data_IF_431260684337
#
_entry.id   IF_431260684337
#
_cell.length_a   1.000
_cell.length_b   1.000
_cell.length_c   1.000
_cell.angle_alpha   90.00
_cell.angle_beta   90.00
_cell.angle_gamma   90.00
#
_symmetry.space_group_name_H-M   'P 1'
#
loop_
_entity.id
_entity.type
_entity.pdbx_description
1 polymer ?
#
# COMPACT_ATOMS: atom_id res chain seq x y z
N UNK A 1 -29.45 21.94 22.73
CA UNK A 1 -29.77 21.90 21.57
C UNK A 1 -29.50 22.80 20.19
N UNK A 2 -28.81 24.75 20.63
CA UNK A 2 -28.08 25.30 20.16
C UNK A 2 -26.80 25.38 19.53
N UNK A 3 -26.18 24.34 20.63
CA UNK A 3 -24.84 24.16 20.01
C UNK A 3 -24.40 22.88 19.04
N UNK A 4 -25.38 21.72 19.11
CA UNK A 4 -25.32 20.87 17.82
C UNK A 4 -25.34 21.66 16.81
N UNK A 5 -26.51 22.48 16.81
CA UNK A 5 -26.69 23.21 15.04
C UNK A 5 -25.48 23.95 14.58
N UNK A 6 -24.63 24.26 15.91
CA UNK A 6 -23.69 24.97 15.13
C UNK A 6 -22.48 23.90 14.29
N UNK A 7 -22.77 22.63 15.59
CA UNK A 7 -21.88 22.06 15.21
C UNK A 7 -21.21 21.24 14.07
N UNK A 8 -22.97 20.88 14.01
CA UNK A 8 -23.26 20.41 12.28
C UNK A 8 -22.71 21.38 11.07
N UNK A 9 -23.38 22.48 11.03
CA UNK A 9 -23.23 23.58 10.47
C UNK A 9 -21.86 23.68 9.80
N UNK A 10 -20.48 23.59 10.84
CA UNK A 10 -18.96 23.56 10.70
C UNK A 10 -18.56 22.42 9.75
N UNK A 11 -19.29 21.57 10.19
CA UNK A 11 -19.21 20.23 9.77
C UNK A 11 -19.63 20.15 8.44
N UNK A 12 -20.69 20.47 7.85
CA UNK A 12 -21.38 20.94 6.52
C UNK A 12 -20.48 21.68 5.90
N UNK A 13 -20.04 22.75 6.45
CA UNK A 13 -18.82 24.04 5.86
C UNK A 13 -17.69 23.04 5.53
N UNK A 14 -17.26 22.49 6.16
CA UNK A 14 -16.12 21.21 6.51
C UNK A 14 -15.98 20.88 5.07
N UNK A 15 -17.17 19.89 4.77
CA UNK A 15 -17.33 18.88 3.76
C UNK A 15 -17.62 19.45 2.58
N UNK A 16 -18.28 21.02 2.66
CA UNK A 16 -18.68 21.65 1.30
C UNK A 16 -17.32 22.21 0.93
N UNK A 17 -15.92 22.73 1.94
CA UNK A 17 -14.71 22.93 1.34
C UNK A 17 -13.98 21.77 0.70
N UNK A 18 -14.11 20.54 1.19
CA UNK A 18 -13.35 19.43 0.30
C UNK A 18 -14.17 18.72 -0.66
N UNK A 19 -15.21 19.63 -1.56
CA UNK A 19 -15.71 19.14 -2.10
C UNK A 19 -15.11 19.98 -3.77
N UNK A 20 -14.72 21.31 -3.22
CA UNK A 20 -13.66 21.85 -3.77
C UNK A 20 -12.44 21.15 -4.16
N UNK A 21 -11.59 20.50 -3.27
CA UNK A 21 -10.87 19.71 -3.97
C UNK A 21 -10.96 18.72 -4.77
N UNK A 22 -11.92 18.24 -4.86
CA UNK A 22 -12.35 17.16 -5.71
C UNK A 22 -12.72 17.93 -7.05
N UNK A 23 -13.29 19.04 -7.07
CA UNK A 23 -13.05 19.93 -8.69
C UNK A 23 -11.67 19.72 -9.18
N UNK A 24 -10.87 20.08 -7.57
CA UNK A 24 -9.50 20.43 -8.55
C UNK A 24 -8.62 19.54 -8.86
N UNK A 25 -8.78 17.87 -8.57
CA UNK A 25 -8.17 16.59 -9.02
C UNK A 25 -9.08 16.69 -9.88
N UNK A 26 -10.52 16.77 -10.41
CA UNK A 26 -10.90 16.49 -11.56
C UNK A 26 -10.27 17.41 -12.73
N UNK A 27 -9.90 19.18 -12.29
CA UNK A 27 -8.98 20.34 -13.33
C UNK A 27 -8.09 19.07 -14.08
N UNK A 28 -7.21 18.77 -12.62
CA UNK A 28 -5.85 17.94 -12.47
C UNK A 28 -6.23 16.99 -13.38
N UNK A 29 -7.21 15.87 -13.54
CA UNK A 29 -7.34 14.59 -13.81
C UNK A 29 -7.06 14.49 -15.40
N UNK A 30 -7.37 16.16 -16.37
CA UNK A 30 -7.24 16.35 -17.72
C UNK A 30 -5.99 16.80 -18.42
N UNK A 31 -5.13 17.47 -17.28
CA UNK A 31 -3.56 18.27 -17.54
C UNK A 31 -3.02 17.11 -18.27
N UNK A 32 -1.95 16.90 -19.53
CA UNK A 32 -1.14 16.25 -19.82
C UNK A 32 0.45 15.85 -18.59
N UNK A 33 0.63 17.18 -18.13
CA UNK A 33 1.97 17.40 -17.03
C UNK A 33 1.48 16.71 -16.09
N UNK A 34 -0.05 15.75 -15.71
CA UNK A 34 0.04 14.48 -14.57
C UNK A 34 0.47 13.21 -15.03
N UNK A 35 0.89 13.14 -16.00
CA UNK A 35 0.24 11.36 -16.55
C UNK A 35 1.36 10.54 -16.34
N UNK A 36 2.73 11.15 -15.64
CA UNK A 36 3.28 10.50 -14.77
C UNK A 36 2.82 10.09 -13.20
N UNK A 37 2.78 11.05 -12.86
CA UNK A 37 2.45 11.36 -11.11
C UNK A 37 0.59 9.89 -11.09
N UNK A 38 0.26 9.96 -12.56
CA UNK A 38 -1.09 9.33 -12.43
C UNK A 38 -0.64 7.79 -12.66
N UNK A 39 0.58 7.41 -13.56
CA UNK A 39 0.80 5.80 -13.37
C UNK A 39 1.62 5.44 -12.28
N UNK A 40 2.15 6.65 -11.53
CA UNK A 40 2.81 5.88 -10.62
C UNK A 40 1.31 5.67 -9.01
N UNK A 41 0.35 6.84 -9.07
CA UNK A 41 -0.46 6.18 -8.40
C UNK A 41 -1.52 5.32 -8.93
N UNK A 42 -1.77 4.84 -10.20
CA UNK A 42 -2.20 3.49 -10.36
C UNK A 42 -1.19 2.50 -9.98
N UNK A 43 -0.10 2.43 -9.99
CA UNK A 43 0.93 1.60 -9.47
C UNK A 43 0.90 1.41 -8.08
N UNK A 44 0.76 2.68 -7.06
CA UNK A 44 0.22 2.15 -5.79
C UNK A 44 -1.02 1.39 -5.21
N UNK A 45 -1.78 2.08 -6.49
CA UNK A 45 -3.19 1.08 -5.89
C UNK A 45 -3.16 0.29 -6.28
N UNK A 46 -2.40 -0.74 -7.23
CA UNK A 46 -2.73 -2.22 -7.48
C UNK A 46 -1.33 -2.80 -6.32
N UNK A 47 -0.57 -2.11 -5.72
CA UNK A 47 -0.09 -2.52 -4.61
C UNK A 47 -0.83 -2.50 -3.29
N UNK A 48 -2.09 -1.87 -3.39
CA UNK A 48 -2.92 -1.67 -2.50
C UNK A 48 -3.57 -2.83 -1.62
N UNK A 49 -3.99 -3.61 -2.29
CA UNK A 49 -4.76 -5.08 -2.23
C UNK A 49 -3.51 -5.70 -2.04
N UNK A 50 -2.28 -5.68 -2.41
CA UNK A 50 -1.46 -6.42 -1.43
C UNK A 50 -1.18 -6.37 -0.08
N UNK A 51 -1.19 -4.91 0.09
CA UNK A 51 -0.81 -4.42 1.02
C UNK A 51 -1.91 -4.50 2.02
N UNK A 52 -3.18 -4.61 1.67
CA UNK A 52 -4.37 -4.70 2.64
C UNK A 52 -3.94 -6.30 3.37
N UNK A 53 -4.03 -7.49 2.49
CA UNK A 53 -4.03 -8.48 2.65
C UNK A 53 -2.25 -8.66 3.99
N UNK A 54 -1.48 -7.81 3.30
CA UNK A 54 -0.50 -7.82 4.61
C UNK A 54 -0.70 -7.30 5.61
N UNK A 55 -1.53 -6.30 5.83
CA UNK A 55 -1.93 -5.52 7.38
C UNK A 55 -2.91 -6.31 7.92
N UNK A 56 -3.71 -7.10 7.19
CA UNK A 56 -4.53 -7.77 7.71
C UNK A 56 -3.99 -9.09 8.46
N UNK A 57 -3.07 -9.39 7.70
CA UNK A 57 -2.04 -10.80 8.28
C UNK A 57 -1.53 -9.84 9.31
N UNK A 58 -0.73 -8.94 9.67
CA UNK A 58 0.16 -8.54 10.13
C UNK A 58 -1.12 -8.34 11.52
N UNK A 59 -2.36 -7.79 11.33
CA UNK A 59 -3.40 -7.55 12.39
C UNK A 59 -3.08 -8.73 13.09
N UNK A 60 -4.11 -9.93 12.66
CA UNK A 60 -4.06 -10.91 13.18
C UNK A 60 -2.91 -11.84 14.21
N UNK A 61 -1.52 -11.48 14.22
CA UNK A 61 -0.10 -12.01 14.45
C UNK A 61 -0.35 -11.23 15.92
N UNK A 62 -0.57 -9.33 15.44
CA UNK A 62 -0.39 -8.52 16.51
C UNK A 62 -1.82 -9.16 17.73
N UNK A 63 -3.07 -9.81 17.31
CA UNK A 63 -3.75 -9.94 17.98
C UNK A 63 -3.60 -11.11 18.96
N UNK A 64 -2.53 -12.54 18.20
CA UNK A 64 -2.67 -13.03 19.11
C UNK A 64 -1.54 -12.98 20.20
N UNK A 65 -0.54 -11.65 19.83
CA UNK A 65 0.52 -11.72 21.02
C UNK A 65 -0.39 -10.74 22.23
N UNK A 66 -1.74 -9.62 21.86
CA UNK A 66 -1.70 -9.13 22.47
C UNK A 66 -2.90 -9.82 23.30
N UNK A 67 -3.54 -10.82 22.73
CA UNK A 67 -4.44 -11.70 23.72
C UNK A 67 -3.18 -12.70 24.62
N UNK A 68 -2.42 -12.89 24.34
CA UNK A 68 -1.32 -13.18 25.39
C UNK A 68 -0.74 -12.24 26.05
N UNK A 69 -1.08 -11.16 26.12
CA UNK A 69 -0.37 -10.20 26.87
C UNK A 69 -1.82 -9.87 27.80
N UNK A 70 -2.87 -9.66 27.29
CA UNK A 70 -4.24 -9.53 28.11
C UNK A 70 -4.00 -10.35 29.39
N UNK A 71 -3.72 -11.84 28.96
CA UNK A 71 -4.16 -13.36 29.42
C UNK A 71 -3.05 -13.63 30.79
N UNK A 72 -2.06 -13.16 30.27
CA UNK A 72 -0.69 -13.31 30.96
C UNK A 72 -0.36 -12.14 31.77
N UNK A 73 -0.06 -11.28 31.27
CA UNK A 73 0.68 -9.86 31.25
C UNK A 73 -0.02 -8.71 32.36
N UNK A 74 -1.81 -8.78 32.25
CA UNK A 74 -2.55 -7.81 32.49
C UNK A 74 -2.50 -7.66 34.08
N UNK A 75 -2.55 -9.28 34.19
CA UNK A 75 -2.76 -9.48 36.04
C UNK A 75 -1.69 -8.67 36.77
N UNK A 76 -0.73 -8.75 36.18
CA UNK A 76 0.95 -8.33 36.98
C UNK A 76 0.56 -6.96 36.81
N UNK A 77 0.98 -6.49 35.23
CA UNK A 77 0.38 -4.73 34.88
C UNK A 77 -0.73 -4.29 36.03
N UNK A 78 -1.50 -5.10 36.14
CA UNK A 78 -2.37 -4.30 37.19
C UNK A 78 -2.15 -4.03 38.84
N UNK A 79 -1.26 -5.23 38.89
CA UNK A 79 -1.38 -5.09 40.56
C UNK A 79 0.30 -4.04 40.54
N UNK A 80 1.14 -4.05 39.88
CA UNK A 80 2.27 -3.15 39.85
C UNK A 80 1.42 -2.13 39.57
N UNK A 81 0.36 -1.61 38.94
CA UNK A 81 -0.28 -0.12 38.83
C UNK A 81 -0.72 0.31 40.00
N UNK A 82 -1.35 -0.61 40.87
CA UNK A 82 -1.84 -0.51 42.51
C UNK A 82 -0.87 0.31 43.16
N UNK A 83 0.62 -0.35 43.22
CA UNK A 83 1.50 -0.20 43.89
C UNK A 83 2.27 1.25 43.53
N UNK A 84 1.60 1.86 42.37
CA UNK A 84 2.16 3.30 41.85
C UNK A 84 3.72 3.28 41.24
N UNK A 85 3.87 1.56 40.42
CA UNK A 85 5.64 1.17 39.88
C UNK A 85 5.65 2.02 38.52
N UNK A 86 4.16 2.85 37.60
CA UNK A 86 4.37 2.90 36.47
C UNK A 86 4.81 4.70 36.26
N UNK A 87 4.97 5.39 37.50
CA UNK A 87 5.64 6.86 37.62
C UNK A 87 4.78 7.36 36.88
N UNK A 88 5.07 8.37 36.10
CA UNK A 88 4.54 9.66 34.73
C UNK A 88 3.37 8.78 34.01
N UNK A 89 3.34 7.27 33.85
CA UNK A 89 2.73 6.61 32.41
C UNK A 89 1.40 6.49 33.10
N UNK A 90 0.80 7.54 32.73
CA UNK A 90 -0.99 7.16 32.96
C UNK A 90 -1.30 6.74 32.20
N UNK A 91 -1.03 6.03 30.91
CA UNK A 91 -1.87 4.90 30.27
C UNK A 91 -1.45 3.41 30.47
N UNK A 92 -0.28 3.19 31.04
CA UNK A 92 0.80 1.91 31.58
C UNK A 92 -0.70 1.25 32.04
N UNK A 93 -0.86 1.18 32.92
CA UNK A 93 -2.10 0.90 33.56
C UNK A 93 -3.34 0.36 32.96
N UNK A 94 -3.52 0.47 32.03
CA UNK A 94 -4.46 0.53 31.13
C UNK A 94 -4.08 -0.08 29.63
N UNK A 95 -2.93 -0.37 29.01
CA UNK A 95 -2.28 -0.36 28.02
C UNK A 95 -3.12 -2.01 28.11
N UNK A 96 -2.82 -3.14 28.85
CA UNK A 96 -3.38 -4.96 28.43
C UNK A 96 -4.52 -4.90 28.98
N UNK A 97 -5.43 -4.33 29.07
CA UNK A 97 -6.93 -4.12 29.67
C UNK A 97 -8.15 -4.40 28.79
N UNK A 98 -7.71 -4.80 27.63
CA UNK A 98 -8.23 -5.28 26.73
C UNK A 98 -7.49 -5.67 24.80
N UNK A 99 -7.54 -6.83 24.14
CA UNK A 99 -7.19 -7.18 23.09
C UNK A 99 -6.98 -5.73 22.33
N UNK A 100 -7.93 -5.02 21.90
CA UNK A 100 -7.59 -3.98 21.23
C UNK A 100 -6.63 -2.66 21.60
N UNK A 101 -7.13 -2.28 23.25
CA UNK A 101 -5.68 -1.52 23.94
C UNK A 101 -4.46 -1.98 23.60
N UNK A 102 -4.39 -3.57 23.67
CA UNK A 102 -2.78 -4.04 23.45
C UNK A 102 -2.50 -3.76 22.34
N UNK A 103 -3.28 -4.04 21.05
CA UNK A 103 -3.44 -4.01 19.91
C UNK A 103 -2.81 -2.68 19.19
N UNK A 104 -3.68 -1.50 20.40
CA UNK A 104 -2.98 0.24 20.31
C UNK A 104 -1.52 -0.28 20.82
N UNK A 105 -1.06 -0.45 21.53
CA UNK A 105 0.12 -0.15 22.51
C UNK A 105 1.20 -0.81 21.54
N UNK A 106 1.08 -2.33 21.25
CA UNK A 106 1.86 -2.33 20.27
C UNK A 106 1.87 -2.21 18.97
N UNK A 107 0.97 -1.59 18.34
CA UNK A 107 0.84 -0.75 17.26
C UNK A 107 2.19 0.48 17.20
N UNK A 108 1.41 1.15 18.40
CA UNK A 108 2.66 2.23 19.23
C UNK A 108 3.62 2.35 18.98
N UNK A 109 4.41 0.73 19.55
CA UNK A 109 5.44 0.50 19.57
C UNK A 109 6.46 0.59 18.20
N UNK A 110 5.28 -0.35 17.70
CA UNK A 110 6.16 -0.78 16.27
C UNK A 110 6.21 0.54 15.47
N UNK A 111 5.38 0.75 15.25
CA UNK A 111 5.26 1.85 14.56
C UNK A 111 5.74 3.44 14.89
N UNK A 112 5.29 3.68 15.74
CA UNK A 112 5.80 4.93 16.14
C UNK A 112 7.31 4.99 16.80
N UNK A 113 7.56 3.58 17.26
CA UNK A 113 8.96 3.46 18.19
C UNK A 113 8.99 4.55 19.96
N UNK A 114 7.27 4.55 20.23
CA UNK A 114 6.87 5.65 21.48
C UNK A 114 6.55 4.19 22.77
N UNK A 115 6.88 4.38 23.80
CA UNK A 115 6.62 4.00 24.78
C UNK A 115 6.28 2.47 25.58
N UNK A 116 7.09 2.05 24.72
CA UNK A 116 7.54 0.63 25.25
C UNK A 116 8.03 0.43 26.54
N UNK A 117 9.19 0.74 26.75
CA UNK A 117 10.56 1.02 27.34
C UNK A 117 9.59 1.13 28.88
N UNK A 118 8.88 2.55 28.95
CA UNK A 118 7.61 2.71 30.20
C UNK A 118 6.69 1.66 30.78
N UNK A 119 6.62 0.66 29.91
CA UNK A 119 5.87 -0.45 30.31
C UNK A 119 6.41 -1.83 30.60
N UNK A 120 7.20 -1.58 29.55
CA UNK A 120 7.99 -3.09 29.08
C UNK A 120 9.03 -3.28 30.52
N UNK A 121 9.92 -2.57 30.57
CA UNK A 121 11.17 -2.81 31.24
C UNK A 121 10.49 -3.15 32.94
N UNK A 122 9.68 -2.04 33.58
CA UNK A 122 9.81 -1.94 34.44
C UNK A 122 8.91 -3.26 35.21
N UNK A 123 7.83 -4.12 34.02
CA UNK A 123 7.67 -5.30 33.98
C UNK A 123 8.39 -6.25 34.15
N UNK A 124 9.52 -6.05 33.24
CA UNK A 124 10.34 -7.10 32.97
C UNK A 124 11.14 -7.37 33.94
N UNK A 125 11.62 -6.46 35.13
CA UNK A 125 12.59 -5.88 35.99
C UNK A 125 11.97 -6.86 37.00
N UNK A 126 10.12 -6.74 37.60
CA UNK A 126 9.95 -7.50 38.46
C UNK A 126 9.43 -8.49 38.61
N UNK A 127 9.12 -9.40 37.13
CA UNK A 127 9.00 -10.48 36.47
C UNK A 127 9.60 -10.14 35.01
N UNK A 128 10.64 -11.30 35.38
CA UNK A 128 11.53 -11.74 34.27
C UNK A 128 10.96 -12.54 33.18
N UNK A 129 9.85 -13.19 33.11
CA UNK A 129 9.35 -14.35 32.66
C UNK A 129 8.53 -13.18 31.59
N UNK A 130 7.84 -12.60 31.68
CA UNK A 130 6.81 -11.61 31.09
C UNK A 130 7.89 -10.71 29.89
N UNK A 131 9.19 -11.25 29.92
CA UNK A 131 9.97 -11.20 28.29
C UNK A 131 10.16 -11.37 27.55
N UNK A 132 9.82 -12.88 27.64
CA UNK A 132 9.31 -13.66 26.16
C UNK A 132 7.86 -13.10 25.53
N UNK A 133 7.15 -12.30 26.25
CA UNK A 133 5.75 -11.56 25.61
C UNK A 133 6.14 -10.27 25.17
N UNK A 134 7.08 -9.40 25.72
CA UNK A 134 7.31 -8.40 24.82
C UNK A 134 8.55 -8.42 23.89
N UNK A 135 9.46 -9.03 24.06
CA UNK A 135 10.02 -9.53 22.94
C UNK A 135 10.35 -10.32 21.83
N UNK A 136 9.44 -11.31 22.71
CA UNK A 136 8.91 -12.43 21.58
C UNK A 136 7.67 -11.81 20.33
N UNK A 137 6.79 -10.70 20.85
CA UNK A 137 6.37 -10.39 19.56
C UNK A 137 6.90 -8.92 19.28
N UNK A 138 7.79 -8.17 19.29
CA UNK A 138 8.69 -7.29 18.60
C UNK A 138 9.61 -8.37 18.00
N UNK A 139 10.14 -9.70 18.17
CA UNK A 139 10.55 -10.46 17.06
C UNK A 139 10.03 -10.58 16.13
N UNK A 140 8.34 -11.14 16.56
CA UNK A 140 8.13 -11.61 15.41
C UNK A 140 7.40 -10.53 14.45
N UNK A 141 7.28 -9.12 15.02
CA UNK A 141 6.77 -8.34 14.01
C UNK A 141 7.65 -7.71 13.22
N UNK A 142 8.55 -7.21 14.17
CA UNK A 142 9.48 -6.23 13.33
C UNK A 142 10.39 -7.15 12.51
N UNK A 143 11.07 -8.11 12.70
CA UNK A 143 11.84 -9.28 12.05
C UNK A 143 10.99 -10.00 11.40
N UNK A 144 10.11 -10.83 11.64
CA UNK A 144 9.52 -11.95 10.62
C UNK A 144 7.91 -10.81 10.17
N UNK A 145 7.53 -10.18 10.32
CA UNK A 145 5.83 -9.62 9.73
C UNK A 145 6.83 -8.34 9.39
N UNK A 146 7.41 -7.98 9.24
CA UNK A 146 7.23 -6.29 8.58
C UNK A 146 8.64 -6.28 7.71
N UNK A 147 9.47 -7.53 7.71
CA UNK A 147 10.04 -7.79 7.02
C UNK A 147 9.98 -8.94 5.57
N UNK A 148 8.75 -9.81 5.92
CA UNK A 148 8.02 -10.43 5.17
C UNK A 148 7.00 -9.23 3.91
N UNK A 149 6.62 -8.32 4.79
CA UNK A 149 5.64 -7.89 4.28
C UNK A 149 6.59 -6.64 2.92
N UNK A 150 7.77 -6.42 3.51
CA UNK A 150 8.48 -5.60 2.28
C UNK A 150 9.22 -6.76 1.42
N UNK A 151 9.07 -7.66 1.49
CA UNK A 151 9.73 -8.68 0.50
C UNK A 151 8.54 -8.97 -0.27
N UNK A 152 7.49 -9.25 0.34
CA UNK A 152 6.09 -9.27 -0.79
C UNK A 152 5.76 -8.00 -1.17
N UNK A 153 6.04 -7.10 -0.99
CA UNK A 153 5.66 -5.90 -1.64
C UNK A 153 6.73 -5.65 -2.51
N UNK A 154 8.12 -5.83 -2.78
CA UNK A 154 9.26 -5.62 -3.48
C UNK A 154 8.99 -6.90 -4.64
N UNK A 155 8.27 -7.81 -4.44
CA UNK A 155 8.34 -9.05 -5.40
C UNK A 155 6.92 -8.59 -6.42
N UNK A 156 5.80 -7.91 -5.85
CA UNK A 156 4.76 -7.73 -6.41
C UNK A 156 5.22 -6.73 -7.62
N UNK A 157 5.98 -5.32 -6.83
CA UNK A 157 6.24 -4.40 -7.79
C UNK A 157 7.17 -4.77 -8.83
N UNK A 158 8.01 -5.57 -8.92
CA UNK A 158 9.29 -6.37 -10.07
C UNK A 158 8.29 -7.27 -10.77
N UNK A 159 7.14 -8.03 -10.38
CA UNK A 159 6.29 -8.57 -11.27
C UNK A 159 5.39 -7.51 -11.85
N UNK A 160 4.95 -6.76 -11.29
CA UNK A 160 4.35 -5.30 -11.99
C UNK A 160 5.45 -4.61 -13.21
N UNK A 161 6.33 -4.49 -12.66
CA UNK A 161 7.50 -3.86 -13.74
C UNK A 161 7.44 -4.66 -14.88
N UNK A 162 7.90 -6.11 -14.77
CA UNK A 162 8.21 -7.12 -15.57
C UNK A 162 6.73 -7.13 -16.85
N UNK A 163 5.71 -7.28 -16.15
CA UNK A 163 4.34 -7.12 -16.81
C UNK A 163 4.34 -6.18 -18.20
N UNK A 164 4.64 -5.23 -17.60
CA UNK A 164 4.63 -3.33 -18.71
C UNK A 164 5.67 -3.78 -19.53
N UNK A 165 6.87 -4.11 -19.04
CA UNK A 165 7.64 -4.63 -20.10
C UNK A 165 7.23 -5.74 -20.92
N UNK A 166 6.56 -6.57 -20.89
CA UNK A 166 6.22 -7.52 -21.39
C UNK A 166 4.78 -7.26 -22.88
N UNK A 167 4.09 -5.98 -21.62
CA UNK A 167 2.65 -5.50 -22.47
C UNK A 167 3.37 -4.71 -23.91
N UNK A 168 4.19 -3.86 -23.36
CA UNK A 168 5.09 -2.75 -24.41
C UNK A 168 5.57 -3.71 -25.82
N UNK A 169 6.26 -5.06 -25.71
CA UNK A 169 6.89 -5.61 -26.51
C UNK A 169 5.97 -6.48 -27.08
N UNK A 170 4.29 -6.59 -26.66
CA UNK A 170 3.08 -6.99 -27.55
C UNK A 170 2.81 -5.82 -28.49
N UNK A 171 2.49 -4.70 -27.80
CA UNK A 171 1.42 -3.85 -28.59
C UNK A 171 2.98 -2.88 -29.54
N UNK A 172 4.30 -3.23 -30.17
CA UNK A 172 5.30 -3.38 -30.79
C UNK A 172 5.16 -4.13 -32.02
N UNK A 173 5.13 -5.39 -31.34
CA UNK A 173 5.15 -6.59 -32.32
C UNK A 173 3.64 -6.42 -32.90
N UNK A 174 2.71 -6.35 -32.79
CA UNK A 174 1.17 -5.86 -33.15
C UNK A 174 1.28 -4.70 -33.90
N UNK A 175 1.63 -3.38 -33.47
CA UNK A 175 1.99 -2.31 -34.48
C UNK A 175 3.02 -3.19 -35.61
N UNK A 176 4.29 -3.65 -35.51
CA UNK A 176 5.00 -3.92 -36.62
C UNK A 176 4.08 -4.89 -37.73
N UNK A 177 3.15 -5.82 -37.17
CA UNK A 177 2.73 -6.80 -37.55
C UNK A 177 1.39 -6.07 -38.77
N UNK A 178 0.69 -4.88 -38.13
CA UNK A 178 -0.29 -4.09 -38.70
C UNK A 178 0.72 -3.12 -39.84
N UNK A 179 1.63 -2.67 -39.55
CA UNK A 179 2.53 -2.24 -40.70
C UNK A 179 2.88 -2.95 -41.87
N UNK A 180 3.56 -4.04 -41.54
CA UNK A 180 3.84 -4.71 -42.40
C UNK A 180 2.09 -5.43 -43.24
N UNK A 181 1.32 -5.51 -42.89
CA UNK A 181 0.44 -6.00 -43.33
C UNK A 181 -0.45 -4.55 -44.63
N UNK A 182 -0.01 -3.46 -43.56
CA UNK A 182 -0.31 -2.20 -44.78
C UNK A 182 0.46 -2.32 -46.01
N UNK A 183 1.58 -2.40 -45.73
CA UNK A 183 2.78 -2.51 -46.44
C UNK A 183 2.67 -3.20 -48.01
N UNK A 184 2.06 -4.58 -47.29
CA UNK A 184 1.64 -6.03 -47.95
C UNK A 184 0.60 -5.22 -49.46
N UNK A 185 -0.42 -4.92 -48.44
CA UNK A 185 -1.58 -3.98 -49.38
C UNK A 185 -1.31 -3.31 -49.95
N UNK A 186 -0.19 -2.19 -50.14
CA UNK A 186 0.31 -1.52 -50.73
C UNK A 186 0.45 -1.82 -52.04
N UNK A 187 2.34 -2.97 -51.76
CA UNK A 187 2.52 -3.87 -52.44
C UNK A 187 1.67 -4.50 -53.97
N UNK A 188 0.80 -5.09 -53.24
CA UNK A 188 0.32 -6.46 -53.85
C UNK A 188 -1.03 -5.01 -55.03
N UNK A 189 -0.97 -3.85 -54.53
CA UNK A 189 -1.98 -2.79 -55.57
C UNK A 189 -1.10 -1.71 -57.03
N UNK A 190 0.37 -2.15 -56.78
CA UNK A 190 1.53 -1.90 -57.74
C UNK A 190 1.83 -2.95 -58.39
N UNK A 191 1.88 -4.35 -58.14
CA UNK A 191 2.23 -5.77 -58.92
C UNK A 191 1.35 -5.49 -59.89
N UNK A 192 1.16 -5.10 -60.92
CA UNK A 192 0.20 -5.43 -61.74
C UNK A 192 0.13 -7.06 -62.62
N UNK A 193 1.55 -7.36 -62.25
CA UNK A 193 1.50 -8.19 -62.91
C UNK A 193 1.50 -10.26 -61.98
N UNK A 194 1.18 -9.58 -60.74
CA UNK A 194 1.06 -10.48 -59.51
C UNK A 194 2.46 -11.26 -59.57
N UNK A 195 3.26 -10.53 -59.84
CA UNK A 195 4.79 -11.88 -59.89
C UNK A 195 5.52 -12.23 -57.78
N UNK A 196 4.71 -10.67 -57.37
CA UNK A 196 5.21 -10.74 -55.73
C UNK A 196 6.60 -9.82 -55.23
N UNK A 197 6.86 -9.36 -56.78
CA UNK A 197 8.14 -8.51 -56.95
C UNK A 197 7.65 -7.47 -57.48
N UNK A 198 8.32 -6.45 -56.78
CA UNK A 198 8.05 -4.78 -57.71
C UNK A 198 9.48 -4.69 -58.70
N UNK A 199 8.68 -3.94 -60.25
CA UNK A 199 9.61 -3.71 -61.01
C UNK A 199 9.88 -1.77 -61.29
N UNK A 200 10.79 -1.51 -61.32
CA UNK A 200 11.46 0.03 -61.45
C UNK A 200 10.32 0.69 -62.26
N UNK A 201 9.78 -0.38 -63.12
CA UNK A 201 8.77 0.78 -63.98
C UNK A 201 7.31 0.71 -63.24
N UNK A 202 7.08 -0.60 -63.00
CA UNK A 202 5.63 -0.61 -61.83
C UNK A 202 5.63 0.61 -60.54
N UNK A 203 6.82 0.99 -60.15
CA UNK A 203 6.83 1.94 -59.11
C UNK A 203 6.78 2.77 -59.37
N UNK A 204 7.39 3.34 -60.68
CA UNK A 204 7.41 4.76 -61.63
C UNK A 204 6.09 5.19 -61.91
N UNK A 205 4.96 4.20 -62.47
CA UNK A 205 3.38 4.03 -63.21
C UNK A 205 2.97 4.55 -61.98
N UNK A 206 3.23 4.31 -60.57
CA UNK A 206 1.86 3.90 -59.20
C UNK A 206 2.84 5.59 -58.48
N UNK A 207 4.13 6.27 -59.20
CA UNK A 207 4.33 7.51 -58.46
C UNK A 207 3.60 8.62 -59.48
N UNK A 208 3.64 8.51 -60.39
CA UNK A 208 2.87 9.44 -61.18
C UNK A 208 1.10 9.89 -61.31
N UNK A 209 0.21 8.95 -60.42
CA UNK A 209 -0.70 9.45 -60.04
C UNK A 209 -0.97 10.06 -58.76
#
# INVERSE_FOLDING_TARGET
>A
MAYDISAKEFTLLRLLRLLRILRLMKLCRHHRWLTELKKLVMMMASCLRTLFWSFMFCFIVMSAWSMAAVELVNPVVQQMAADGAFGDCRSCGSALTSVMRANLMTFQTIIAGDSWGDLAVPVIEAHPWTAIIFIGSLLTLVFGVLNLIFAVVIDTYAEHRQKDVMNLAQELDAEAAEDKRFLQKIFDQIDEDGSGELNLDEVLLAGEQ
#
